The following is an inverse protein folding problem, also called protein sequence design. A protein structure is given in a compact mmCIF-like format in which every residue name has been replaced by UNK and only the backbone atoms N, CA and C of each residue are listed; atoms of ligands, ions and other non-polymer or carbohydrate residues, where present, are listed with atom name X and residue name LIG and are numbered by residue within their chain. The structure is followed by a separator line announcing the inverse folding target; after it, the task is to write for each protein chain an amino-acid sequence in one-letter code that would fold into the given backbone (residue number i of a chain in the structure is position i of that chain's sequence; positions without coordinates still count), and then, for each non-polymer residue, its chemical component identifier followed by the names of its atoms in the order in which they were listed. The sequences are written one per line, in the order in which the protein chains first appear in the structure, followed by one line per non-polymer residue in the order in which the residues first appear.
data_IF_851505047558
#
_entry.id   IF_851505047558
#
_cell.length_a   1.000
_cell.length_b   1.000
_cell.length_c   1.000
_cell.angle_alpha   90.00
_cell.angle_beta   90.00
_cell.angle_gamma   90.00
#
_symmetry.space_group_name_H-M   'P 1'
#
loop_
_entity.id
_entity.type
_entity.pdbx_description
1 polymer ?
#
# COMPACT_ATOMS: atom_id res chain seq x y z
N UNK A 1 15.52 -0.58 -9.81
CA UNK A 1 14.79 0.93 -9.72
C UNK A 1 14.54 1.05 -7.70
N UNK A 2 15.79 2.64 -7.42
CA UNK A 2 14.87 2.79 -5.88
C UNK A 2 13.83 3.81 -6.71
N UNK A 3 12.92 3.40 -5.58
CA UNK A 3 11.82 4.26 -5.16
C UNK A 3 11.73 5.83 -4.10
N UNK A 4 11.83 6.31 -3.85
CA UNK A 4 11.51 7.86 -2.64
C UNK A 4 10.95 7.21 -1.54
N UNK A 5 10.79 7.09 -0.32
CA UNK A 5 10.00 6.56 0.79
C UNK A 5 8.72 7.70 0.79
N UNK A 6 8.90 8.71 0.47
CA UNK A 6 7.13 9.49 -0.11
C UNK A 6 6.75 9.12 -1.22
N UNK A 7 7.05 8.53 -2.25
CA UNK A 7 6.33 8.18 -3.36
C UNK A 7 5.97 6.94 -2.75
N UNK A 8 6.70 5.62 -2.23
CA UNK A 8 6.26 4.62 -1.63
C UNK A 8 4.73 5.18 -0.26
N UNK A 9 4.96 6.08 0.15
CA UNK A 9 4.18 6.60 1.36
C UNK A 9 2.17 6.77 0.13
N UNK A 10 2.67 7.41 -0.73
CA UNK A 10 1.80 8.13 -1.40
C UNK A 10 1.20 6.71 -2.29
N UNK A 11 2.04 6.23 -2.27
CA UNK A 11 1.42 4.80 -3.57
C UNK A 11 0.71 4.23 -1.88
N UNK A 12 0.49 3.54 -0.94
CA UNK A 12 0.01 3.04 0.16
C UNK A 12 -0.79 3.75 0.49
N UNK A 13 -0.96 5.15 1.23
CA UNK A 13 -2.13 5.96 0.97
C UNK A 13 -3.31 6.10 -0.03
N UNK A 14 -2.81 5.92 -1.30
CA UNK A 14 -4.20 6.36 -2.38
C UNK A 14 -4.52 4.79 -2.18
N UNK A 15 -3.82 4.02 -1.90
CA UNK A 15 -4.79 2.45 -2.21
C UNK A 15 -5.52 2.09 -0.68
N UNK A 16 -5.44 2.88 -0.18
CA UNK A 16 -6.51 2.81 1.62
C UNK A 16 -7.65 3.69 0.93
N UNK A 17 -7.21 4.83 1.15
CA UNK A 17 -8.11 6.07 0.19
C UNK A 17 -9.51 5.04 -0.68
N UNK A 18 -8.30 5.13 -1.70
CA UNK A 18 -9.08 4.82 -2.91
C UNK A 18 -9.58 3.30 -2.71
N UNK A 19 -9.58 2.34 -1.34
CA UNK A 19 -10.29 1.05 -1.70
C UNK A 19 -9.39 -0.08 -2.42
N UNK A 20 -8.57 0.14 -3.27
CA UNK A 20 -8.02 -0.36 -4.58
C UNK A 20 -6.93 -1.91 -3.89
N UNK A 21 -7.23 -2.43 -4.71
CA UNK A 21 -6.47 -3.71 -4.53
C UNK A 21 -4.46 -3.52 -4.63
N UNK A 22 -3.87 -4.37 -4.56
CA UNK A 22 -2.22 -4.46 -5.26
C UNK A 22 -2.21 -4.31 -6.47
N UNK A 23 -2.98 -5.12 -7.75
CA UNK A 23 -3.26 -4.90 -9.02
C UNK A 23 -3.51 -3.59 -9.14
N UNK A 24 -4.87 -2.88 -8.91
CA UNK A 24 -5.08 -1.99 -9.26
C UNK A 24 -4.19 -0.96 -9.12
N UNK A 25 -3.32 -0.67 -7.81
CA UNK A 25 -2.27 0.57 -7.22
C UNK A 25 -1.60 0.26 -8.39
N UNK A 26 -0.93 -1.00 -8.42
CA UNK A 26 0.59 -1.18 -8.98
C UNK A 26 0.07 -0.43 -11.10
N UNK A 27 -1.16 -1.19 -11.48
CA UNK A 27 -1.30 -0.41 -12.56
C UNK A 27 -1.92 0.89 -12.07
N UNK A 28 -2.17 2.05 -11.59
CA UNK A 28 -2.51 3.08 -11.82
C UNK A 28 -0.94 3.82 -11.71
N UNK A 29 0.18 3.56 -10.83
CA UNK A 29 1.46 4.21 -10.40
C UNK A 29 1.94 3.72 -11.34
N UNK A 30 1.46 2.50 -12.00
CA UNK A 30 2.63 1.72 -13.27
C UNK A 30 3.85 1.43 -12.81
N UNK A 31 4.25 0.56 -11.78
CA UNK A 31 4.71 -0.39 -10.78
C UNK A 31 4.51 -1.65 -10.85
N UNK A 32 5.96 -2.63 -10.45
CA UNK A 32 5.56 -4.03 -10.46
C UNK A 32 4.64 -3.77 -8.93
N UNK A 33 3.55 -5.20 -9.09
CA UNK A 33 2.45 -5.48 -8.29
C UNK A 33 3.61 -5.94 -6.68
N UNK A 34 4.30 -6.65 -7.24
CA UNK A 34 5.56 -7.20 -5.82
C UNK A 34 6.40 -6.13 -5.05
N UNK A 35 6.46 -4.78 -6.05
CA UNK A 35 7.09 -3.26 -5.30
C UNK A 35 5.92 -3.19 -4.53
N UNK A 36 4.44 -2.96 -4.40
CA UNK A 36 3.10 -2.72 -3.59
C UNK A 36 3.20 -3.59 -2.62
N UNK A 37 3.17 -4.55 -2.99
CA UNK A 37 2.93 -6.45 -1.58
C UNK A 37 4.29 -6.03 -0.78
N UNK A 38 5.45 -5.67 -1.38
CA UNK A 38 6.92 -5.33 -0.34
C UNK A 38 6.50 -3.56 0.47
N UNK A 39 6.14 -3.22 0.40
CA UNK A 39 6.30 -1.78 0.77
C UNK A 39 5.13 -1.61 1.82
N UNK A 40 3.69 -2.65 1.62
CA UNK A 40 2.99 -2.87 2.53
C UNK A 40 2.93 -3.30 3.85
N UNK A 41 4.12 -4.17 3.52
CA UNK A 41 4.89 -4.94 5.25
C UNK A 41 6.15 -4.13 4.89
N UNK A 42 6.00 -3.01 4.74
CA UNK A 42 7.70 -2.31 5.00
C UNK A 42 7.67 -0.68 5.28
N UNK A 43 6.55 0.00 4.91
CA UNK A 43 6.55 1.19 5.72
C UNK A 43 5.99 1.23 6.67
N UNK A 44 6.67 1.36 7.85
CA UNK A 44 7.03 1.72 8.96
C UNK A 44 6.01 1.30 10.08
N UNK A 45 6.56 0.40 10.99
CA UNK A 45 5.86 -0.17 12.38
C UNK A 45 4.98 0.74 13.19
N UNK A 46 3.72 0.76 12.92
CA UNK A 46 2.92 1.64 13.84
C UNK A 46 3.26 1.98 14.98
N UNK A 47 3.45 3.97 14.55
CA UNK A 47 3.14 4.80 16.05
C UNK A 47 1.97 4.71 15.97
N UNK A 48 1.40 4.43 16.86
CA UNK A 48 -0.29 3.74 17.27
C UNK A 48 -1.04 5.10 17.70
N UNK A 49 -2.03 4.71 16.69
CA UNK A 49 -3.19 5.21 16.46
C UNK A 49 -4.29 4.04 15.35
N UNK A 50 -4.55 3.53 16.58
CA UNK A 50 -6.31 2.92 15.92
C UNK A 50 -7.33 3.36 14.68
N UNK A 51 -7.83 1.94 14.64
CA UNK A 51 -8.49 2.57 12.95
C UNK A 51 -7.93 2.44 11.44
N UNK A 52 -7.77 1.84 10.90
CA UNK A 52 -8.29 0.66 9.81
C UNK A 52 -7.31 -0.36 9.68
N UNK A 53 -8.17 -1.44 8.79
CA UNK A 53 -8.75 -2.02 9.17
C UNK A 53 -9.22 -3.19 9.91
N UNK A 54 -10.26 -4.69 9.43
CA UNK A 54 -10.38 -5.67 9.93
C UNK A 54 -10.41 -6.55 8.35
N UNK A 55 -10.09 -7.89 8.35
CA UNK A 55 -9.54 -8.26 7.04
C UNK A 55 -11.37 -8.33 6.01
N UNK A 56 -11.35 -8.92 4.72
CA UNK A 56 -11.63 -9.11 4.45
C UNK A 56 -11.31 -10.15 3.31
N UNK A 57 -10.41 -11.25 4.35
CA UNK A 57 -10.73 -12.36 3.31
C UNK A 57 -11.74 -13.26 3.20
N UNK A 58 -12.48 -12.95 1.83
CA UNK A 58 -13.28 -13.26 1.39
C UNK A 58 -12.52 -14.79 0.36
N UNK A 59 -12.70 -15.50 1.05
CA UNK A 59 -12.81 -17.73 0.61
C UNK A 59 -12.43 -18.19 1.67
#
# INVERSE_FOLDING_TARGET
MSYSIDFKRKVIFTMEEEGLNIRETAKQFRIGSASVSRWINQIEPKASTTLICNGLQIL
#
